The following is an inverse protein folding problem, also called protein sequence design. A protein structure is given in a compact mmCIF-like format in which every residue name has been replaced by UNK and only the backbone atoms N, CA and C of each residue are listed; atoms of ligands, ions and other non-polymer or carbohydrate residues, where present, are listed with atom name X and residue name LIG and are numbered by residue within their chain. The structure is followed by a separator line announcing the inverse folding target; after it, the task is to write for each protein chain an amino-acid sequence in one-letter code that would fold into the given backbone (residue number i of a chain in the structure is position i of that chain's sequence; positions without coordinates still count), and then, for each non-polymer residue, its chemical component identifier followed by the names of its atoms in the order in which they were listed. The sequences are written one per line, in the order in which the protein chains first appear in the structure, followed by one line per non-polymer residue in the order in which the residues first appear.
data_IF_081078007689
#
_entry.id   IF_081078007689
#
_cell.length_a   1.000
_cell.length_b   1.000
_cell.length_c   1.000
_cell.angle_alpha   90.00
_cell.angle_beta   90.00
_cell.angle_gamma   90.00
#
_symmetry.space_group_name_H-M   'P 1'
#
loop_
_entity.id
_entity.type
_entity.pdbx_description
1 polymer ?
#
# COMPACT_ATOMS: atom_id res chain seq x y z
N UNK A 1 -1.20 -7.97 -5.97
CA UNK A 1 -1.25 -6.80 -6.25
C UNK A 1 -0.02 -6.34 -6.75
N UNK A 2 1.34 -7.20 -6.71
CA UNK A 2 2.68 -6.00 -7.24
C UNK A 2 2.19 -5.75 -8.69
N UNK A 3 1.30 -6.48 -9.66
CA UNK A 3 1.18 -5.88 -10.95
C UNK A 3 0.48 -4.41 -11.12
N UNK A 4 -0.77 -4.52 -9.97
CA UNK A 4 -1.28 -3.40 -9.61
C UNK A 4 -0.39 -2.07 -9.25
N UNK A 5 0.54 -2.30 -8.82
CA UNK A 5 1.78 -1.22 -7.83
C UNK A 5 3.08 -1.71 -8.31
N UNK A 6 3.36 -1.25 -9.55
CA UNK A 6 4.58 -1.72 -9.37
C UNK A 6 5.36 -0.34 -9.11
N UNK A 7 5.51 0.48 -8.24
CA UNK A 7 5.88 1.70 -7.96
C UNK A 7 6.32 1.49 -6.41
N UNK A 8 5.48 0.11 -5.52
CA UNK A 8 5.35 -0.17 -4.59
C UNK A 8 5.89 -1.54 -4.78
N UNK A 9 6.70 -1.56 -3.26
CA UNK A 9 6.82 -2.86 -2.82
C UNK A 9 5.28 -3.65 -2.29
N UNK A 10 5.35 -4.28 -2.59
CA UNK A 10 4.07 -5.40 -1.40
C UNK A 10 4.37 -6.13 -0.96
N UNK A 11 4.27 -6.45 0.57
CA UNK A 11 4.84 -7.39 1.38
C UNK A 11 3.22 -7.90 1.72
N UNK A 12 3.18 -9.15 2.21
CA UNK A 12 1.98 -9.99 2.82
C UNK A 12 2.88 -10.00 4.02
N UNK A 13 1.65 -9.64 4.88
CA UNK A 13 1.99 -9.72 6.47
C UNK A 13 1.34 -11.48 6.77
N UNK A 14 2.26 -11.90 7.76
CA UNK A 14 1.44 -13.11 8.67
C UNK A 14 0.30 -13.40 8.86
N UNK A 15 -0.18 -11.68 9.35
CA UNK A 15 -1.68 -12.18 9.30
C UNK A 15 -2.48 -11.88 8.34
N UNK A 16 -2.31 -12.10 6.94
CA UNK A 16 -2.82 -12.27 5.44
C UNK A 16 -3.14 -10.82 4.98
N UNK A 17 -3.18 -9.84 6.40
CA UNK A 17 -2.94 -7.96 5.28
C UNK A 17 -1.68 -7.87 4.26
N UNK A 18 -2.04 -6.89 3.58
CA UNK A 18 -1.10 -6.31 2.30
C UNK A 18 -0.40 -5.66 2.88
N UNK A 19 0.86 -5.04 3.29
CA UNK A 19 1.48 -3.63 3.14
C UNK A 19 1.82 -3.23 2.04
N UNK A 20 2.07 -2.21 1.70
CA UNK A 20 2.32 -1.30 0.35
C UNK A 20 3.18 -0.20 1.25
N UNK A 21 4.63 -0.42 0.01
CA UNK A 21 5.56 0.74 1.03
C UNK A 21 6.08 1.47 -0.74
N UNK A 22 5.55 2.79 -0.74
CA UNK A 22 6.46 3.50 -1.98
C UNK A 22 7.44 3.72 -1.98
N UNK A 23 8.05 3.08 -3.73
CA UNK A 23 9.79 2.90 -3.27
C UNK A 23 10.23 4.55 -3.70
N UNK A 24 9.31 4.87 -4.02
CA UNK A 24 9.67 6.92 -4.65
C UNK A 24 10.11 7.44 -3.18
N UNK A 25 9.11 7.95 -2.01
CA UNK A 25 9.23 7.80 -1.00
C UNK A 25 9.10 7.67 0.55
N UNK A 26 9.00 6.05 0.66
CA UNK A 26 9.29 5.53 1.28
C UNK A 26 7.87 5.35 2.15
N UNK A 27 6.92 5.83 1.43
CA UNK A 27 5.63 6.47 2.06
C UNK A 27 4.87 4.81 2.32
N UNK A 28 4.46 4.69 3.46
CA UNK A 28 3.16 3.28 4.00
C UNK A 28 1.84 3.63 3.66
N UNK A 29 1.69 2.70 2.68
CA UNK A 29 0.13 2.56 2.54
C UNK A 29 -0.64 1.51 3.21
N UNK A 30 -1.23 1.18 4.49
CA UNK A 30 -1.79 0.45 5.29
C UNK A 30 -3.61 0.43 4.87
N UNK A 31 -3.88 -0.56 4.44
CA UNK A 31 -4.87 -0.74 3.50
C UNK A 31 -6.07 -0.56 4.56
N UNK A 32 -5.42 -0.68 5.88
CA UNK A 32 -6.74 -0.68 7.06
C UNK A 32 -7.07 0.88 7.34
N UNK A 33 -5.88 2.09 7.07
CA UNK A 33 -6.39 3.44 6.25
C UNK A 33 -7.10 3.31 5.46
N UNK A 34 -7.97 3.71 5.54
CA UNK A 34 -8.91 4.05 3.90
C UNK A 34 -7.98 5.51 3.80
N UNK A 35 -6.99 5.54 2.91
CA UNK A 35 -6.70 7.01 2.38
C UNK A 35 -7.52 7.31 1.80
N UNK A 36 -8.34 8.27 2.86
CA UNK A 36 -9.03 8.96 2.50
C UNK A 36 -9.02 9.51 0.88
N UNK A 37 -9.73 9.31 -0.21
CA UNK A 37 -9.98 9.60 -1.44
C UNK A 37 -10.17 11.41 -0.92
N UNK A 38 -10.05 12.18 -0.96
CA UNK A 38 -10.49 13.25 -0.54
C UNK A 38 -11.88 13.43 -1.79
N UNK A 39 -13.05 13.34 -0.91
CA UNK A 39 -14.16 13.59 -1.43
C UNK A 39 -14.32 15.06 -2.01
N UNK A 40 -14.60 15.30 -3.49
CA UNK A 40 -15.10 15.60 -4.36
C UNK A 40 -16.01 15.44 -5.06
#
# INVERSE_FOLDING_TARGET
MEQRFPFCHVTRLSSGQWFLTEKATGREYNPSEPATPNAR
#
